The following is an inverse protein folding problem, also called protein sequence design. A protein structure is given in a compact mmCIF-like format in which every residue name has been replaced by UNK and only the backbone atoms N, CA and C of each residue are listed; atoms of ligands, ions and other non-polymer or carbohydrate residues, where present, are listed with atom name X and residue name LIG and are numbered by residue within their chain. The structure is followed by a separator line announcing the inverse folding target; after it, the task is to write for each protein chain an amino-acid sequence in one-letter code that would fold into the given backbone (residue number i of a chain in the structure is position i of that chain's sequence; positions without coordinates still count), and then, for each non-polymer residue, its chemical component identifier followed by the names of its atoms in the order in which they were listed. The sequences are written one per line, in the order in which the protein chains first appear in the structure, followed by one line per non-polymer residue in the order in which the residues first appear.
data_IF_511493984655
#
_entry.id   IF_511493984655
#
_cell.length_a   1.000
_cell.length_b   1.000
_cell.length_c   1.000
_cell.angle_alpha   90.00
_cell.angle_beta   90.00
_cell.angle_gamma   90.00
#
_symmetry.space_group_name_H-M   'P 1'
#
loop_
_entity.id
_entity.type
_entity.pdbx_description
1 polymer ?
#
# COMPACT_ATOMS: atom_id res chain seq x y z
N UNK A 1 17.26 5.52 -11.99
CA UNK A 1 17.38 4.37 -11.75
C UNK A 1 16.57 4.09 -10.50
N UNK A 2 17.09 4.26 -10.04
CA UNK A 2 16.30 3.80 -8.48
C UNK A 2 14.66 3.88 -8.43
N UNK A 3 13.97 5.22 -9.14
CA UNK A 3 12.41 5.58 -8.95
C UNK A 3 12.15 3.94 -9.83
N UNK A 4 12.91 4.18 -11.20
CA UNK A 4 12.07 3.26 -12.54
C UNK A 4 11.64 1.85 -11.82
N UNK A 5 12.76 1.39 -11.41
CA UNK A 5 12.54 0.22 -10.10
C UNK A 5 11.24 -0.01 -9.44
N UNK A 6 11.76 1.04 -8.54
CA UNK A 6 10.42 1.13 -7.83
C UNK A 6 8.99 0.92 -7.77
N UNK A 7 8.98 1.90 -9.46
CA UNK A 7 7.46 1.71 -10.30
C UNK A 7 7.07 0.69 -10.45
N UNK A 8 8.12 0.14 -11.00
CA UNK A 8 8.21 -1.27 -11.54
C UNK A 8 7.67 -2.22 -10.54
N UNK A 9 8.20 -2.48 -9.29
CA UNK A 9 7.52 -3.21 -7.61
C UNK A 9 6.53 -2.64 -7.40
N UNK A 10 6.22 -1.57 -7.30
CA UNK A 10 4.87 -1.03 -6.67
C UNK A 10 3.34 -1.36 -7.76
N UNK A 11 4.02 -1.68 -9.17
CA UNK A 11 3.11 -1.89 -10.55
C UNK A 11 3.27 -3.71 -9.87
N UNK A 12 3.67 -4.57 -9.65
CA UNK A 12 3.98 -5.75 -9.49
C UNK A 12 2.79 -6.39 -8.21
N UNK A 13 2.95 -5.16 -7.03
CA UNK A 13 2.66 -5.61 -5.66
C UNK A 13 0.82 -5.17 -6.13
N UNK A 14 0.27 -4.22 -6.38
CA UNK A 14 -0.24 -3.89 -6.96
C UNK A 14 -1.26 -4.78 -7.64
N UNK A 15 -0.57 -5.40 -8.73
CA UNK A 15 -1.29 -6.35 -9.74
C UNK A 15 -1.14 -7.84 -9.09
N UNK A 16 -0.54 -7.67 -7.94
CA UNK A 16 -0.89 -9.43 -7.18
C UNK A 16 -1.45 -9.55 -6.33
N UNK A 17 -2.03 -7.80 -5.72
CA UNK A 17 -3.01 -7.90 -4.96
C UNK A 17 -4.25 -7.84 -5.60
N UNK A 18 -4.57 -7.64 -7.01
CA UNK A 18 -5.96 -7.71 -7.47
C UNK A 18 -6.12 -9.16 -7.67
N UNK A 19 -5.23 -10.27 -8.38
CA UNK A 19 -4.61 -11.17 -8.99
C UNK A 19 -5.20 -11.89 -7.62
N UNK A 20 -4.83 -11.62 -6.31
CA UNK A 20 -4.68 -13.17 -5.46
C UNK A 20 -6.18 -12.57 -4.48
N UNK A 21 -6.83 -11.56 -4.85
CA UNK A 21 -8.23 -11.12 -4.27
C UNK A 21 -9.38 -11.25 -5.67
N UNK A 22 -8.65 -11.97 -6.56
CA UNK A 22 -9.87 -12.00 -8.14
C UNK A 22 -10.43 -11.20 -8.28
N UNK A 23 -9.83 -9.58 -8.29
CA UNK A 23 -10.23 -8.95 -8.68
C UNK A 23 -11.24 -7.37 -7.09
N UNK A 24 -11.17 -8.15 -6.20
CA UNK A 24 -11.65 -7.42 -5.25
C UNK A 24 -10.98 -6.05 -4.51
N UNK A 25 -9.54 -6.60 -4.60
CA UNK A 25 -8.92 -5.32 -4.52
C UNK A 25 -8.63 -4.00 -5.02
N UNK A 26 -8.49 -2.82 -4.55
CA UNK A 26 -8.94 -1.51 -5.15
C UNK A 26 -7.47 -1.36 -6.46
N UNK A 27 -7.92 -0.32 -7.35
CA UNK A 27 -7.14 -0.15 -8.63
C UNK A 27 -6.20 0.81 -7.32
N UNK A 28 -4.71 1.22 -7.42
CA UNK A 28 -3.86 2.12 -6.77
C UNK A 28 -3.51 1.61 -5.78
N UNK A 29 -3.66 0.62 -4.84
CA UNK A 29 -3.89 -0.24 -3.84
C UNK A 29 -2.13 -1.05 -3.50
N UNK A 30 -1.24 -1.19 -2.61
CA UNK A 30 -0.51 -2.08 -2.65
C UNK A 30 -1.17 -3.43 -1.45
N UNK A 31 -0.65 -3.95 -1.62
CA UNK A 31 -1.07 -5.18 -0.26
C UNK A 31 -0.65 -5.07 1.02
N UNK A 32 0.44 -4.32 1.39
CA UNK A 32 0.84 -3.40 2.39
C UNK A 32 -0.01 -3.04 3.16
N UNK A 33 -0.63 -1.70 2.35
CA UNK A 33 -2.33 -0.29 1.97
C UNK A 33 -3.23 -0.87 2.39
N UNK A 34 -3.28 -2.09 1.67
CA UNK A 34 -4.91 -2.55 2.18
C UNK A 34 -4.87 -3.67 3.20
N UNK A 35 -3.86 -4.65 3.44
CA UNK A 35 -3.47 -5.17 4.97
C UNK A 35 -3.93 -4.17 6.25
N UNK A 36 -3.43 -2.85 6.04
CA UNK A 36 -3.56 -1.92 6.94
C UNK A 36 -4.96 -1.72 6.95
N UNK A 37 -5.63 -0.88 5.74
CA UNK A 37 -7.07 -0.40 5.55
C UNK A 37 -7.74 -1.28 6.24
N UNK A 38 -7.41 -2.90 5.94
CA UNK A 38 -8.53 -4.07 6.84
C UNK A 38 -8.48 -4.29 8.15
N UNK A 39 -7.44 -3.66 8.43
CA UNK A 39 -7.54 -4.02 10.02
C UNK A 39 -8.31 -2.58 10.72
N UNK A 40 -8.10 -1.28 9.98
CA UNK A 40 -8.79 -0.43 10.42
C UNK A 40 -10.36 -0.60 10.20
N UNK A 41 -10.59 -1.59 9.41
CA UNK A 41 -11.62 -1.67 9.32
C UNK A 41 -12.11 -2.44 10.01
N UNK A 42 -11.66 -3.41 10.74
CA UNK A 42 -11.78 -4.25 11.91
C UNK A 42 -11.93 -5.36 11.11
N UNK A 43 -11.61 -6.48 10.04
CA UNK A 43 -11.58 -7.54 9.18
C UNK A 43 -10.70 -8.27 9.58
N UNK A 44 -10.87 -9.47 9.89
CA UNK A 44 -9.96 -10.95 10.40
C UNK A 44 -8.61 -10.66 9.59
N UNK A 45 -9.27 -11.09 8.06
CA UNK A 45 -8.20 -10.96 7.33
C UNK A 45 -6.27 -9.51 7.01
N UNK A 46 -6.76 -8.38 7.66
CA UNK A 46 -6.26 -7.25 8.10
C UNK A 46 -5.32 -7.75 9.27
N UNK A 47 -6.03 -7.99 10.35
CA UNK A 47 -5.47 -8.03 11.71
C UNK A 47 -4.33 -9.38 11.75
N UNK A 48 -4.42 -10.24 10.72
CA UNK A 48 -3.93 -11.48 10.24
C UNK A 48 -2.87 -10.68 9.21
N UNK A 49 -3.23 -10.70 8.33
CA UNK A 49 -2.13 -10.08 7.35
C UNK A 49 -1.12 -8.71 7.34
N UNK A 50 -1.55 -7.77 8.35
CA UNK A 50 -0.35 -6.67 9.00
C UNK A 50 0.61 -7.06 9.27
N UNK A 51 0.32 -7.76 10.90
CA UNK A 51 1.47 -8.19 11.33
C UNK A 51 2.09 -9.19 10.53
N UNK A 52 2.12 -10.06 9.80
CA UNK A 52 2.97 -10.77 9.09
C UNK A 52 3.54 -10.38 8.35
N UNK A 53 3.23 -9.27 7.57
CA UNK A 53 3.82 -8.68 6.23
C UNK A 53 4.72 -7.46 7.39
N UNK A 54 4.32 -6.89 8.30
CA UNK A 54 4.94 -5.69 8.96
C UNK A 54 6.11 -7.19 9.31
N UNK A 55 6.33 -7.89 10.08
CA UNK A 55 7.23 -8.94 10.60
C UNK A 55 8.31 -9.25 9.35
N UNK A 56 7.77 -9.54 8.68
CA UNK A 56 8.56 -9.87 7.07
C UNK A 56 9.03 -9.18 6.94
N UNK A 57 9.04 -7.35 6.93
CA UNK A 57 9.59 -6.34 6.43
C UNK A 57 10.37 -5.43 7.66
N UNK A 58 10.11 -5.94 8.67
CA UNK A 58 10.93 -5.43 9.94
C UNK A 58 12.22 -5.33 9.66
N UNK A 59 13.02 -6.38 8.69
CA UNK A 59 14.37 -5.67 9.11
C UNK A 59 15.01 -4.59 7.60
N UNK A 60 13.73 -4.05 7.23
CA UNK A 60 14.11 -3.15 5.90
C UNK A 60 13.01 -2.18 6.85
N UNK A 61 12.39 -2.14 7.11
CA UNK A 61 11.41 -0.57 7.42
C UNK A 61 10.38 -0.88 8.47
N UNK A 62 10.16 -0.35 10.02
CA UNK A 62 9.13 -0.43 10.70
C UNK A 62 7.94 0.04 10.24
N UNK A 63 6.99 -0.63 10.83
CA UNK A 63 5.80 0.19 10.24
C UNK A 63 4.99 0.02 9.08
N UNK A 64 5.83 -0.52 8.20
CA UNK A 64 5.54 -0.45 6.40
C UNK A 64 4.57 -0.24 6.08
N UNK A 65 3.38 -1.55 6.61
CA UNK A 65 1.52 -1.55 6.14
C UNK A 65 1.55 0.13 6.58
N UNK A 66 1.39 0.81 7.36
CA UNK A 66 1.06 1.70 7.81
C UNK A 66 1.51 3.01 6.86
N UNK A 67 3.19 3.07 6.87
CA UNK A 67 3.70 4.14 5.52
C UNK A 67 3.17 3.99 4.24
N UNK A 68 3.05 2.91 3.98
CA UNK A 68 2.46 2.10 2.46
C UNK A 68 0.61 2.69 2.39
N UNK A 69 0.05 2.59 3.52
CA UNK A 69 -1.15 2.97 3.44
C UNK A 69 -1.13 5.31 3.60
N UNK A 70 -0.33 5.40 4.06
CA UNK A 70 -0.26 7.15 4.30
C UNK A 70 0.52 7.35 2.96
N UNK A 71 1.12 6.86 2.18
CA UNK A 71 1.92 7.19 0.99
C UNK A 71 0.16 7.17 -0.27
N UNK A 72 -0.19 5.48 -0.09
CA UNK A 72 -1.17 5.80 -1.50
C UNK A 72 -2.34 6.92 -0.87
N UNK A 73 -2.47 7.11 0.40
CA UNK A 73 -3.80 8.39 0.82
C UNK A 73 -2.87 9.73 0.38
N UNK A 74 -1.93 10.14 0.43
CA UNK A 74 -1.42 11.07 0.00
C UNK A 74 -0.81 11.18 -1.32
N UNK A 75 -1.05 10.45 -1.81
CA UNK A 75 -0.98 10.17 -3.74
C UNK A 75 0.49 10.01 -3.79
N UNK A 76 1.83 9.61 -3.11
CA UNK A 76 2.76 10.28 -3.02
C UNK A 76 3.30 9.60 -4.32
N UNK A 77 3.16 8.23 -4.87
CA UNK A 77 3.74 7.45 -6.21
C UNK A 77 2.98 8.28 -7.29
N UNK A 78 2.40 9.24 -7.14
CA UNK A 78 1.40 9.60 -8.34
C UNK A 78 2.59 10.99 -8.79
N UNK A 79 2.75 11.16 -9.76
CA UNK A 79 3.02 12.48 -10.55
C UNK A 79 2.57 13.59 -10.16
N UNK A 80 3.45 14.56 -9.67
CA UNK A 80 2.72 15.77 -8.88
C UNK A 80 1.79 16.39 -9.49
N UNK A 81 1.66 16.82 -10.65
CA UNK A 81 0.42 17.23 -11.76
C UNK A 81 -0.95 16.24 -11.41
N UNK A 82 -1.16 14.88 -10.86
CA UNK A 82 -1.76 14.00 -10.15
C UNK A 82 -2.63 13.80 -8.82
N UNK A 83 -1.93 14.74 -8.11
CA UNK A 83 -1.49 14.64 -6.91
C UNK A 83 -2.95 15.79 -6.24
N UNK A 84 -3.73 15.56 -5.35
CA UNK A 84 -4.59 16.71 -4.88
C UNK A 84 -3.79 17.06 -4.21
N UNK A 85 -4.07 18.39 -4.88
CA UNK A 85 -3.56 19.71 -3.27
C UNK A 85 -4.64 19.69 -2.52
N UNK A 86 -3.66 19.04 -1.28
CA UNK A 86 -4.27 19.28 -0.14
C UNK A 86 -4.55 20.57 0.82
N UNK A 87 -5.30 21.48 -0.06
CA UNK A 87 -5.61 22.53 1.05
C UNK A 87 -6.34 22.14 2.03
N UNK A 88 -5.49 22.73 2.99
CA UNK A 88 -5.66 22.34 4.47
C UNK A 88 -6.86 23.56 4.83
N UNK A 89 -7.80 22.99 4.46
CA UNK A 89 -8.67 24.48 5.26
C UNK A 89 -9.53 23.62 6.34
#
# INVERSE_FOLDING_TARGET
MKQRLLNILIALDQLLWVVLTLGKGSPDETISAAAWRMEQQGKVAGRVLRPLIDALFYPLERDRCRLSFESERDGKQLPPLYRKEINHV
#
